data_IF_790542827255
#
_entry.id   IF_790542827255
#
_cell.length_a   1.000
_cell.length_b   1.000
_cell.length_c   1.000
_cell.angle_alpha   90.00
_cell.angle_beta   90.00
_cell.angle_gamma   90.00
#
_symmetry.space_group_name_H-M   'P 1'
#
loop_
_entity.id
_entity.type
_entity.pdbx_description
1 polymer ?
#
# COMPACT_ATOMS: atom_id res chain seq x y z
N UNK A 1 24.70 -6.12 -6.30
CA UNK A 1 24.03 -5.15 -7.32
C UNK A 1 23.59 -4.30 -6.12
N UNK A 2 24.10 -3.04 -6.14
CA UNK A 2 22.98 -1.34 -5.36
C UNK A 2 21.66 -1.56 -5.32
N UNK A 3 21.45 -1.57 -4.80
CA UNK A 3 19.74 -1.04 -4.33
C UNK A 3 19.38 -0.85 -6.16
N UNK A 4 19.55 0.84 -6.44
CA UNK A 4 19.13 1.36 -7.83
C UNK A 4 19.80 0.50 -8.99
N UNK A 5 20.57 -0.07 -9.06
CA UNK A 5 21.05 -1.42 -9.65
C UNK A 5 20.22 -2.08 -10.25
N UNK A 6 19.75 -3.08 -8.98
CA UNK A 6 18.31 -3.98 -8.71
C UNK A 6 17.21 -3.67 -9.45
N UNK A 7 16.60 -2.21 -9.25
CA UNK A 7 15.95 -1.84 -9.34
C UNK A 7 15.84 -1.49 -10.78
N UNK A 8 16.77 -0.43 -11.90
CA UNK A 8 16.58 -0.18 -13.32
C UNK A 8 17.25 -1.51 -13.97
N UNK A 9 17.49 -2.59 -13.70
CA UNK A 9 17.46 -4.17 -14.03
C UNK A 9 16.55 -4.91 -14.09
N UNK A 10 15.52 -4.83 -13.21
CA UNK A 10 14.55 -5.86 -12.93
C UNK A 10 13.19 -5.02 -12.81
N UNK A 11 12.91 -3.52 -12.53
CA UNK A 11 12.13 -2.85 -12.38
C UNK A 11 11.19 -2.90 -10.55
N UNK A 12 12.37 -4.00 -10.02
CA UNK A 12 12.02 -4.01 -8.57
C UNK A 12 13.48 -3.91 -7.73
N UNK A 13 13.09 -3.77 -6.43
CA UNK A 13 14.51 -3.78 -5.69
C UNK A 13 13.71 -4.00 -4.05
N UNK A 14 14.52 -4.65 -3.10
CA UNK A 14 14.27 -5.62 -2.10
C UNK A 14 15.01 -4.49 -0.86
N UNK A 15 15.04 -3.24 -0.19
CA UNK A 15 15.33 -3.07 0.91
C UNK A 15 14.72 -3.42 2.31
N UNK A 16 15.52 -4.45 2.96
CA UNK A 16 15.17 -4.92 4.48
C UNK A 16 15.52 -3.67 5.28
N UNK A 17 14.83 -3.91 6.50
CA UNK A 17 15.35 -3.48 7.90
C UNK A 17 14.86 -1.39 7.55
N UNK A 18 13.94 -1.23 6.72
CA UNK A 18 13.84 0.66 6.90
C UNK A 18 13.55 0.86 7.71
N UNK A 19 12.13 0.34 8.42
CA UNK A 19 11.83 0.57 9.18
C UNK A 19 12.36 -0.70 10.82
N UNK A 20 12.64 -0.19 11.99
CA UNK A 20 12.71 -0.63 13.52
C UNK A 20 11.23 -1.37 13.49
N UNK A 21 11.26 -2.36 14.36
CA UNK A 21 10.34 -3.42 15.02
C UNK A 21 9.48 -2.30 15.87
N UNK A 22 9.80 -1.86 16.44
CA UNK A 22 9.37 -0.70 17.38
C UNK A 22 8.05 -0.12 16.56
N UNK A 23 8.80 0.44 15.68
CA UNK A 23 7.78 1.48 14.08
C UNK A 23 7.12 0.18 13.62
N UNK A 24 7.48 -0.86 13.12
CA UNK A 24 6.44 -1.65 13.09
C UNK A 24 5.19 -1.71 13.42
N UNK A 25 5.36 -2.08 14.83
CA UNK A 25 4.31 -2.67 15.27
C UNK A 25 3.62 -1.16 15.95
N UNK A 26 3.74 0.18 15.92
CA UNK A 26 3.44 1.17 15.92
C UNK A 26 2.17 1.04 14.32
N UNK A 27 2.96 1.18 13.44
CA UNK A 27 1.99 1.16 12.22
C UNK A 27 1.33 0.39 12.18
N UNK A 28 1.60 -1.14 12.42
CA UNK A 28 0.47 -2.43 12.67
C UNK A 28 -0.77 -1.71 13.17
N UNK A 29 -0.63 -0.99 14.60
CA UNK A 29 -1.66 -0.58 15.45
C UNK A 29 -2.30 0.68 14.70
N UNK A 30 -1.94 1.60 14.11
CA UNK A 30 -2.34 2.48 13.25
C UNK A 30 -3.30 1.79 11.81
N UNK A 31 -2.99 1.01 11.14
CA UNK A 31 -3.37 0.23 10.24
C UNK A 31 -4.55 -0.52 10.66
N UNK A 32 -4.93 -1.47 12.08
CA UNK A 32 -6.08 -1.88 12.61
C UNK A 32 -7.07 -0.52 12.87
N UNK A 33 -6.34 0.21 13.53
CA UNK A 33 -7.71 1.80 14.16
C UNK A 33 -7.77 2.47 12.71
N UNK A 34 -7.76 2.18 11.66
CA UNK A 34 -8.04 2.78 10.17
C UNK A 34 -8.96 2.12 9.71
N UNK A 35 -8.46 0.41 9.58
CA UNK A 35 -9.65 -0.68 9.17
C UNK A 35 -10.83 -0.25 10.26
N UNK A 36 -10.49 -0.54 11.57
CA UNK A 36 -11.92 -0.44 12.47
C UNK A 36 -12.43 0.64 12.54
N UNK A 37 -12.02 1.87 12.03
CA UNK A 37 -12.54 3.04 11.68
C UNK A 37 -13.43 2.95 10.14
N UNK A 38 -13.15 2.56 9.46
CA UNK A 38 -13.82 2.30 8.13
C UNK A 38 -14.87 1.40 8.30
N UNK A 39 -14.90 0.02 8.82
CA UNK A 39 -15.36 -1.08 9.17
C UNK A 39 -17.01 -0.27 10.03
N UNK A 40 -16.49 1.06 10.62
CA UNK A 40 -17.28 1.29 11.83
C UNK A 40 -18.60 2.57 11.06
N UNK A 41 -17.91 2.69 10.23
CA UNK A 41 -18.48 4.15 9.02
C UNK A 41 -19.56 3.61 8.94
N UNK A 42 -19.84 2.49 8.27
CA UNK A 42 -21.01 1.88 7.84
C UNK A 42 -21.26 2.10 6.28
N UNK A 43 -20.42 2.46 5.61
CA UNK A 43 -19.86 2.80 4.52
C UNK A 43 -19.77 1.29 3.47
N UNK A 44 -20.14 1.63 2.59
CA UNK A 44 -19.75 0.73 1.38
C UNK A 44 -18.33 0.31 1.37
N UNK A 45 -17.48 0.14 1.89
CA UNK A 45 -15.75 -0.24 1.62
C UNK A 45 -15.08 -1.13 1.22
N UNK A 46 -16.05 -2.23 0.69
CA UNK A 46 -15.21 -3.38 -0.01
C UNK A 46 -15.12 -3.08 -1.87
N UNK A 47 -14.07 -2.56 -1.61
CA UNK A 47 -12.95 -2.08 -3.33
C UNK A 47 -12.12 -3.42 -3.69
N UNK A 48 -12.85 -4.70 -3.77
CA UNK A 48 -12.36 -6.23 -4.80
C UNK A 48 -13.12 -5.45 -6.08
N UNK A 49 -12.07 -5.82 -6.96
CA UNK A 49 -12.22 -5.21 -8.28
C UNK A 49 -12.83 -6.49 -8.81
N UNK A 50 -14.17 -5.90 -10.14
CA UNK A 50 -15.08 -7.05 -10.69
C UNK A 50 -14.20 -7.06 -11.80
N UNK A 51 -13.33 -7.92 -12.15
CA UNK A 51 -12.51 -8.44 -13.44
C UNK A 51 -13.16 -9.35 -13.80
N UNK A 52 -13.51 -9.76 -15.10
CA UNK A 52 -13.98 -11.12 -15.68
C UNK A 52 -12.56 -12.08 -15.71
N UNK A 53 -11.26 -10.99 -15.84
CA UNK A 53 -9.97 -11.51 -15.66
C UNK A 53 -9.62 -12.75 -14.37
N UNK A 54 -10.51 -12.53 -13.25
CA UNK A 54 -10.36 -13.41 -12.17
C UNK A 54 -11.19 -14.04 -11.25
N UNK A 55 -12.71 -13.82 -12.35
CA UNK A 55 -13.80 -14.85 -11.49
C UNK A 55 -13.45 -15.96 -11.86
N UNK A 56 -12.86 -16.46 -12.37
CA UNK A 56 -12.56 -18.10 -12.46
C UNK A 56 -11.76 -18.77 -10.89
N UNK A 57 -11.39 -17.61 -10.33
CA UNK A 57 -10.46 -17.97 -9.13
C UNK A 57 -11.00 -17.54 -7.55
N UNK A 58 -11.87 -16.34 -8.05
CA UNK A 58 -12.61 -15.60 -6.79
C UNK A 58 -13.39 -16.23 -6.29
N UNK A 59 -14.10 -15.83 -5.32
CA UNK A 59 -15.96 -16.09 -4.24
C UNK A 59 -16.15 -15.25 -4.48
N UNK A 60 -17.58 -15.09 -4.30
CA UNK A 60 -18.66 -14.18 -4.53
C UNK A 60 -18.76 -13.49 -3.50
N UNK A 61 -18.13 -14.08 -2.27
CA UNK A 61 -18.22 -13.41 -1.03
C UNK A 61 -16.65 -12.52 -0.85
N UNK A 62 -16.22 -12.21 -1.67
CA UNK A 62 -14.26 -11.71 -1.65
C UNK A 62 -14.37 -10.53 -0.97
N UNK A 63 -13.52 -9.88 -0.05
CA UNK A 63 -13.42 -8.49 -0.10
C UNK A 63 -11.75 -8.25 -0.12
N UNK A 64 -11.85 -7.02 -0.51
CA UNK A 64 -10.97 -6.04 -0.03
C UNK A 64 -11.17 -4.73 0.41
N UNK A 65 -10.99 -4.76 2.02
CA UNK A 65 -10.92 -3.18 2.78
C UNK A 65 -10.07 -2.23 2.45
N UNK A 66 -10.06 -1.03 1.51
CA UNK A 66 -9.18 -0.30 1.29
C UNK A 66 -9.79 1.37 1.75
N UNK A 67 -8.67 2.04 1.84
CA UNK A 67 -8.85 3.64 1.75
C UNK A 67 -7.87 4.40 1.18
N UNK A 68 -8.11 5.54 0.14
CA UNK A 68 -7.21 6.20 -0.04
C UNK A 68 -6.81 7.29 1.05
N UNK A 69 -5.52 8.27 0.60
CA UNK A 69 -5.10 9.50 1.55
C UNK A 69 -5.01 8.89 2.96
N UNK A 70 -4.21 7.75 3.20
CA UNK A 70 -4.16 7.21 4.85
C UNK A 70 -3.55 8.18 5.46
N UNK A 71 -1.90 9.49 4.78
CA UNK A 71 -2.09 10.43 5.67
C UNK A 71 -2.78 11.05 6.19
N UNK A 72 -3.92 11.33 5.90
CA UNK A 72 -5.09 12.37 6.42
C UNK A 72 -5.73 11.03 7.60
N UNK A 73 -5.51 10.02 7.64
CA UNK A 73 -6.58 9.58 8.94
C UNK A 73 -5.28 9.25 10.03
N UNK A 74 -4.63 9.54 9.69
CA UNK A 74 -3.36 9.13 11.25
C UNK A 74 -1.72 9.74 11.14
N UNK A 75 -1.64 10.65 11.88
CA UNK A 75 -0.13 11.54 12.19
C UNK A 75 1.23 10.63 11.70
N UNK A 76 0.69 9.64 12.53
CA UNK A 76 1.93 8.43 12.13
C UNK A 76 2.19 7.89 11.14
N UNK A 77 1.03 7.48 10.41
CA UNK A 77 1.24 7.23 9.31
C UNK A 77 1.79 8.83 8.09
N UNK A 78 1.50 9.69 8.25
CA UNK A 78 1.86 10.81 7.53
C UNK A 78 3.47 10.94 7.97
N UNK A 79 3.98 10.35 9.32
CA UNK A 79 5.25 10.58 9.65
C UNK A 79 6.08 9.32 8.99
N UNK A 80 5.72 8.10 8.96
CA UNK A 80 5.84 6.94 8.37
C UNK A 80 6.37 7.49 6.78
N UNK A 81 5.29 7.77 6.36
CA UNK A 81 5.83 8.41 4.83
C UNK A 81 6.89 9.24 3.81
N UNK A 82 6.76 10.28 5.50
CA UNK A 82 8.01 11.46 5.38
C UNK A 82 9.12 10.84 5.84
N UNK A 83 9.51 9.36 6.30
CA UNK A 83 10.87 8.43 7.37
C UNK A 83 11.62 8.75 6.35
N UNK A 84 13.39 9.41 6.71
CA UNK A 84 13.88 9.59 5.99
C UNK A 84 15.12 8.46 5.09
N UNK A 85 14.35 7.18 6.10
CA UNK A 85 15.60 6.36 5.16
C UNK A 85 14.44 5.85 4.20
N UNK A 86 12.95 5.48 3.86
CA UNK A 86 12.70 5.02 3.01
C UNK A 86 12.26 6.78 2.12
N UNK A 87 12.41 8.27 1.91
CA UNK A 87 12.78 8.96 1.10
C UNK A 87 14.27 8.71 0.97
N UNK A 88 15.41 8.51 1.41
CA UNK A 88 16.87 8.43 1.29
C UNK A 88 16.59 7.14 -0.10
N UNK A 89 15.82 6.20 -0.17
CA UNK A 89 15.87 5.25 -0.82
C UNK A 89 15.00 5.29 -2.02
N UNK A 90 13.85 6.37 -1.88
CA UNK A 90 13.04 7.06 -3.16
C UNK A 90 13.79 7.93 -3.85
N UNK A 91 14.90 8.84 -3.06
CA UNK A 91 15.32 9.87 -4.03
C UNK A 91 16.61 9.11 -5.00
N UNK A 92 17.03 7.59 -4.15
CA UNK A 92 17.89 7.27 -5.10
C UNK A 92 17.77 6.85 -6.35
N UNK A 93 16.47 7.13 -6.43
CA UNK A 93 15.84 6.05 -7.33
C UNK A 93 14.82 7.41 -8.41
N UNK A 94 14.36 8.13 -7.84
CA UNK A 94 13.79 9.27 -8.83
C UNK A 94 14.54 10.63 -8.60
N UNK A 95 15.27 10.54 -7.97
CA UNK A 95 16.03 11.63 -8.18
C UNK A 95 15.44 12.94 -6.52
N UNK A 96 16.06 14.20 -6.38
CA UNK A 96 15.40 14.92 -5.62
C UNK A 96 13.93 15.94 -5.28
N UNK A 97 13.35 16.62 -4.98
CA UNK A 97 12.06 16.71 -4.82
C UNK A 97 11.07 16.05 -4.59
N UNK A 98 10.79 14.94 -3.91
CA UNK A 98 9.89 14.24 -3.95
C UNK A 98 8.37 14.71 -3.72
N UNK A 99 7.48 14.42 -4.32
CA UNK A 99 6.13 14.85 -4.27
C UNK A 99 5.49 13.79 -4.01
N UNK A 100 4.44 13.20 -2.84
CA UNK A 100 3.63 12.18 -2.35
C UNK A 100 2.82 12.47 -3.23
N UNK A 101 2.57 11.61 -4.27
CA UNK A 101 1.44 11.26 -5.25
C UNK A 101 -0.01 10.85 -4.66
N UNK A 102 -0.03 9.68 -3.91
CA UNK A 102 -1.18 9.32 -3.48
C UNK A 102 -0.41 8.04 -2.50
N UNK A 103 -1.27 7.93 -1.28
CA UNK A 103 -1.12 6.35 -0.60
C UNK A 103 -2.66 5.18 -0.34
N UNK A 104 -2.53 4.57 -0.01
CA UNK A 104 -3.45 3.47 -0.34
C UNK A 104 -3.44 2.46 0.76
N UNK A 105 -4.42 1.90 1.14
CA UNK A 105 -4.02 1.01 2.68
C UNK A 105 -5.50 -0.27 1.93
N UNK A 106 -4.73 -1.39 2.10
CA UNK A 106 -5.50 -2.33 1.62
C UNK A 106 -5.54 -3.45 2.52
N UNK A 107 -6.42 -4.14 3.46
CA UNK A 107 -6.73 -5.11 3.87
C UNK A 107 -7.59 -6.45 3.40
N UNK A 108 -6.77 -7.45 3.16
CA UNK A 108 -7.09 -8.95 2.84
C UNK A 108 -7.74 -9.32 3.93
N UNK A 109 -8.67 -10.07 3.94
CA UNK A 109 -9.76 -10.68 5.45
C UNK A 109 -9.49 -12.45 4.76
N UNK A 110 -8.94 -12.55 6.27
CA UNK A 110 -8.40 -14.14 5.72
C UNK A 110 -9.31 -14.83 5.36
N UNK A 111 -8.84 -15.69 4.21
CA UNK A 111 -9.75 -16.98 3.55
C UNK A 111 -10.74 -16.13 2.27
N UNK A 112 -10.39 -14.67 2.55
CA UNK A 112 -12.28 -13.95 1.67
C UNK A 112 -11.44 -12.83 1.03
N UNK A 113 -9.97 -12.58 1.21
CA UNK A 113 -9.56 -11.95 0.46
C UNK A 113 -9.27 -11.79 -1.20
N UNK A 114 -9.91 -10.79 -2.10
CA UNK A 114 -10.14 -10.95 -3.30
C UNK A 114 -8.47 -10.15 -4.10
N UNK A 115 -8.40 -11.57 -5.31
CA UNK A 115 -7.96 -11.12 -5.85
C UNK A 115 -6.97 -9.49 -7.12
N UNK A 116 -5.82 -9.41 -7.11
CA UNK A 116 -5.89 -8.38 -7.87
C UNK A 116 -5.28 -8.99 -9.23
N UNK A 117 -6.00 -8.55 -10.02
CA UNK A 117 -5.17 -9.01 -11.47
C UNK A 117 -4.29 -8.35 -11.61
N UNK A 118 -3.29 -8.71 -13.21
CA UNK A 118 -2.22 -8.39 -13.29
C UNK A 118 -2.34 -7.20 -14.21
N UNK A 119 -1.87 -6.07 -13.95
CA UNK A 119 -1.80 -4.56 -14.41
C UNK A 119 -0.72 -3.46 -14.21
N UNK A 120 -0.17 -2.68 -15.27
CA UNK A 120 0.56 -1.35 -14.40
C UNK A 120 -0.20 -0.40 -14.01
N UNK A 121 0.52 0.53 -12.73
CA UNK A 121 -0.07 1.58 -12.34
C UNK A 121 -0.10 2.74 -13.01
N UNK A 122 1.10 2.64 -13.89
CA UNK A 122 1.50 4.12 -14.37
C UNK A 122 0.40 4.68 -15.44
N UNK A 123 -0.25 3.53 -16.49
CA UNK A 123 -1.46 3.60 -17.31
C UNK A 123 -2.54 3.70 -16.86
N UNK A 124 -3.05 4.07 -15.21
CA UNK A 124 -3.80 5.03 -14.69
C UNK A 124 -3.90 5.97 -13.80
N UNK A 125 -2.40 6.91 -14.42
CA UNK A 125 -2.39 7.92 -13.65
C UNK A 125 -1.65 9.20 -14.81
N UNK A 126 -2.53 10.49 -14.63
CA UNK A 126 -1.92 11.07 -15.89
C UNK A 126 -0.49 11.61 -15.81
#
# INVERSE_FOLDING_TARGET
MSFSSQFNTKGFALQKSVFSKDEIATYETEFDRIVSQLQFSGEHINARWGSELIQHIENSDSEVIHTHNVQSYSSIMSEMVQHEKLLNLSESLIGPDIILHHTKLFLKPKKKGSAFPLHQDWSYFP
#
